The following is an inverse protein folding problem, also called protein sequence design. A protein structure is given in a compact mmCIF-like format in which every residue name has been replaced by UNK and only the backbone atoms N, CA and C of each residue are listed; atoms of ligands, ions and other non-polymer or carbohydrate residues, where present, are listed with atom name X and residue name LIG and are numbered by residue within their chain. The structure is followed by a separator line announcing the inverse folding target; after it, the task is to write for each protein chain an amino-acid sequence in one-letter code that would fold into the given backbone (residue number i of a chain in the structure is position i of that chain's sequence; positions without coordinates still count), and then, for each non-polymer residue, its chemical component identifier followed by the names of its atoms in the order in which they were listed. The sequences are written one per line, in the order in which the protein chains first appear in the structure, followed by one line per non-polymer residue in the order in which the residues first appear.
data_IF_356904925301
#
_entry.id   IF_356904925301
#
_cell.length_a   1.000
_cell.length_b   1.000
_cell.length_c   1.000
_cell.angle_alpha   90.00
_cell.angle_beta   90.00
_cell.angle_gamma   90.00
#
_symmetry.space_group_name_H-M   'P 1'
#
loop_
_entity.id
_entity.type
_entity.pdbx_description
1 polymer ?
#
# COMPACT_ATOMS: atom_id res chain seq x y z
N UNK A 1 10.75 -13.84 9.00
CA UNK A 1 11.79 -14.41 8.04
C UNK A 1 13.23 -13.74 8.41
N UNK A 2 14.08 -14.21 7.55
CA UNK A 2 15.22 -13.15 7.73
C UNK A 2 15.15 -12.49 6.04
N UNK A 3 15.84 -11.00 6.74
CA UNK A 3 15.16 -10.17 5.51
C UNK A 3 15.56 -10.80 3.79
N UNK A 4 16.72 -10.93 3.36
CA UNK A 4 17.21 -11.71 2.40
C UNK A 4 16.31 -13.22 2.00
N UNK A 5 15.68 -13.77 2.73
CA UNK A 5 14.66 -15.06 2.40
C UNK A 5 13.11 -14.35 1.81
N UNK A 6 12.90 -13.22 2.28
CA UNK A 6 11.59 -12.36 2.60
C UNK A 6 12.15 -11.71 0.68
N UNK A 7 12.87 -10.86 -0.04
CA UNK A 7 13.30 -10.84 -0.57
C UNK A 7 13.47 -11.51 -1.66
N UNK A 8 13.81 -12.85 -1.87
CA UNK A 8 13.52 -13.95 -2.95
C UNK A 8 12.48 -14.42 -2.46
N UNK A 9 11.43 -14.66 -1.42
CA UNK A 9 10.11 -15.57 -1.94
C UNK A 9 9.06 -14.79 -1.93
N UNK A 10 9.46 -13.04 -2.15
CA UNK A 10 7.93 -12.31 -1.98
C UNK A 10 7.90 -12.23 -3.84
N UNK A 11 6.46 -12.55 -4.58
CA UNK A 11 6.22 -12.63 -5.79
C UNK A 11 5.05 -11.68 -5.90
N UNK A 12 4.42 -11.35 -7.00
CA UNK A 12 3.36 -10.56 -7.59
C UNK A 12 2.22 -11.99 -7.28
N UNK A 13 1.48 -11.76 -6.29
CA UNK A 13 0.64 -12.50 -6.44
C UNK A 13 -1.25 -11.73 -7.00
N UNK A 14 -1.57 -13.19 -8.36
CA UNK A 14 -2.65 -12.47 -8.83
C UNK A 14 -3.78 -13.50 -8.84
N UNK A 15 -3.61 -14.23 -7.88
CA UNK A 15 -4.83 -14.97 -7.49
C UNK A 15 -4.83 -15.92 -5.82
N UNK A 16 -6.06 -15.18 -5.07
CA UNK A 16 -5.77 -15.09 -3.51
C UNK A 16 -6.54 -16.65 -3.01
N UNK A 17 -6.22 -16.70 -1.58
CA UNK A 17 -7.58 -17.61 -1.10
C UNK A 17 -8.50 -16.66 -0.96
N UNK A 18 -9.64 -17.47 -0.96
CA UNK A 18 -11.13 -17.33 -0.35
C UNK A 18 -11.25 -17.40 1.15
N UNK A 19 -10.39 -16.89 1.69
CA UNK A 19 -10.23 -17.22 3.18
C UNK A 19 -9.91 -15.46 4.33
N UNK A 20 -10.80 -15.59 5.09
CA UNK A 20 -10.79 -14.50 6.03
C UNK A 20 -8.99 -14.28 6.80
N UNK A 21 -8.91 -12.66 6.30
CA UNK A 21 -7.48 -12.16 7.51
C UNK A 21 -7.63 -11.66 8.27
N UNK A 22 -6.97 -12.13 9.00
CA UNK A 22 -6.76 -11.59 11.05
C UNK A 22 -6.25 -9.74 10.67
N UNK A 23 -7.34 -8.99 10.49
CA UNK A 23 -6.75 -7.70 10.84
C UNK A 23 -5.81 -6.91 11.53
N UNK A 24 -5.61 -7.96 12.54
CA UNK A 24 -3.95 -7.48 13.07
C UNK A 24 -3.01 -7.97 12.56
N UNK A 25 -2.59 -8.52 11.87
CA UNK A 25 -1.67 -8.93 10.43
C UNK A 25 -1.85 -7.66 9.74
N UNK A 26 -2.72 -6.85 9.13
CA UNK A 26 -3.18 -6.01 8.37
C UNK A 26 -2.29 -5.09 8.72
N UNK A 27 -2.58 -4.94 10.30
CA UNK A 27 -1.63 -3.65 11.51
C UNK A 27 -0.53 -3.84 11.41
N UNK A 28 0.22 -4.67 11.75
CA UNK A 28 1.14 -4.78 11.23
C UNK A 28 2.09 -4.48 10.15
N UNK A 29 1.42 -5.36 9.27
CA UNK A 29 1.87 -4.44 7.66
C UNK A 29 2.28 -3.07 8.09
N UNK A 30 0.80 -2.48 8.08
CA UNK A 30 1.06 -0.73 8.54
C UNK A 30 1.84 -0.24 9.14
N UNK A 31 2.27 -0.63 10.39
CA UNK A 31 3.14 -0.33 11.00
C UNK A 31 4.68 -0.86 10.84
N UNK A 32 4.77 -1.64 10.14
CA UNK A 32 5.97 -1.80 9.20
C UNK A 32 6.19 -1.09 8.30
N UNK A 33 5.26 -0.81 7.20
CA UNK A 33 5.54 0.47 6.52
C UNK A 33 5.66 1.84 7.11
N UNK A 34 4.99 2.36 8.12
CA UNK A 34 5.16 3.65 8.14
C UNK A 34 6.62 4.04 9.06
N UNK A 35 7.36 2.78 9.40
CA UNK A 35 8.97 3.24 9.60
C UNK A 35 9.72 3.15 8.07
N UNK A 36 9.16 3.72 7.06
CA UNK A 36 9.68 3.96 5.71
C UNK A 36 9.99 5.35 6.04
N UNK A 37 11.39 5.72 5.24
CA UNK A 37 11.44 6.80 4.90
C UNK A 37 10.83 7.39 4.42
N UNK A 38 10.37 8.74 4.41
CA UNK A 38 9.96 9.86 3.52
C UNK A 38 10.60 11.19 2.95
N UNK A 39 10.29 11.95 2.25
CA UNK A 39 11.03 13.29 1.92
C UNK A 39 11.00 14.21 2.73
N UNK A 40 11.98 14.67 3.56
CA UNK A 40 12.06 15.81 4.21
C UNK A 40 11.29 15.30 5.84
N UNK A 41 11.00 13.87 6.13
CA UNK A 41 10.31 13.06 7.03
C UNK A 41 8.43 13.79 6.76
N UNK A 42 7.94 14.18 5.72
CA UNK A 42 6.94 14.58 6.01
C UNK A 42 5.73 13.59 5.95
N UNK A 43 5.97 11.92 5.86
CA UNK A 43 4.71 11.36 6.61
C UNK A 43 3.64 11.58 6.23
N UNK A 44 3.53 11.45 4.62
CA UNK A 44 2.04 11.72 3.78
C UNK A 44 1.73 10.65 3.23
N UNK A 45 2.16 9.42 3.40
CA UNK A 45 1.27 7.98 2.89
C UNK A 45 0.24 7.79 3.97
N UNK A 46 -1.08 7.21 3.79
CA UNK A 46 -1.95 6.80 4.07
C UNK A 46 -2.46 5.59 3.52
N UNK A 47 -3.21 4.88 4.32
CA UNK A 47 -4.08 3.15 3.82
C UNK A 47 -4.90 3.36 4.17
N UNK A 48 -6.09 2.67 3.71
CA UNK A 48 -7.71 2.56 3.33
C UNK A 48 -7.69 1.31 3.57
N UNK A 49 -7.85 0.32 4.53
CA UNK A 49 -8.31 -1.41 4.91
C UNK A 49 -9.80 -1.04 4.82
N UNK A 50 -10.27 -2.18 3.50
CA UNK A 50 -11.58 -2.34 2.94
C UNK A 50 -11.75 -3.80 3.24
N UNK A 51 -12.44 -4.34 3.76
CA UNK A 51 -12.55 -5.82 4.83
C UNK A 51 -14.25 -5.77 4.24
N UNK A 52 -14.81 -5.23 4.75
CA UNK A 52 -16.21 -5.32 4.25
C UNK A 52 -17.04 -5.79 3.32
N UNK A 53 -17.45 -7.09 3.11
CA UNK A 53 -18.25 -7.80 1.97
C UNK A 53 -18.44 -7.28 0.25
N UNK A 54 -19.64 -5.90 1.05
CA UNK A 54 -20.53 -4.95 0.65
C UNK A 54 -19.27 -3.83 -0.28
N UNK A 55 -18.40 -3.05 0.58
CA UNK A 55 -17.37 -2.46 0.19
C UNK A 55 -16.61 -2.61 -0.92
N UNK A 56 -15.74 -4.09 -0.51
CA UNK A 56 -14.84 -4.74 -1.04
C UNK A 56 -15.97 -5.34 -2.94
N UNK A 57 -16.95 -5.54 -2.96
CA UNK A 57 -17.50 -5.86 -4.14
C UNK A 57 -17.94 -4.27 -4.78
N UNK A 58 -18.45 -3.19 -4.20
CA UNK A 58 -18.45 -2.10 -4.79
C UNK A 58 -17.56 -1.51 -5.28
N UNK A 59 -15.92 -1.89 -4.78
CA UNK A 59 -14.53 -1.45 -5.09
C UNK A 59 -14.38 -2.05 -6.43
N UNK A 60 -14.50 -3.24 -6.32
CA UNK A 60 -14.06 -4.28 -7.16
C UNK A 60 -14.80 -4.06 -8.35
N UNK A 61 -16.17 -3.51 -8.39
CA UNK A 61 -16.82 -3.59 -9.74
C UNK A 61 -16.79 -2.23 -10.45
N UNK A 62 -16.81 -1.28 -9.58
CA UNK A 62 -17.25 0.15 -9.75
C UNK A 62 -15.52 0.78 -9.96
N UNK A 63 -15.10 0.48 -9.15
CA UNK A 63 -13.53 1.59 -9.27
C UNK A 63 -12.63 0.61 -9.97
N UNK A 64 -12.17 -0.33 -10.55
CA UNK A 64 -11.53 -1.08 -10.68
C UNK A 64 -11.47 -1.30 -12.27
N UNK A 65 -10.73 -1.19 -13.24
CA UNK A 65 -10.33 -1.90 -14.31
C UNK A 65 -10.66 -3.26 -14.83
N UNK A 66 -11.10 -4.01 -15.26
CA UNK A 66 -12.02 -5.37 -15.49
C UNK A 66 -10.04 -5.95 -15.46
N UNK A 67 -9.32 -6.23 -15.96
CA UNK A 67 -7.92 -6.79 -15.65
C UNK A 67 -7.16 -6.81 -13.85
N UNK A 68 -7.81 -5.54 -13.22
CA UNK A 68 -7.04 -5.83 -11.76
C UNK A 68 -8.57 -6.48 -11.00
N UNK A 69 -10.22 -5.92 -11.27
CA UNK A 69 -11.32 -6.91 -11.04
C UNK A 69 -10.43 -8.44 -11.18
N UNK A 70 -10.08 -8.78 -11.96
CA UNK A 70 -9.74 -10.50 -12.30
C UNK A 70 -8.75 -11.11 -11.42
N UNK A 71 -7.88 -10.08 -11.40
CA UNK A 71 -6.47 -10.28 -10.27
C UNK A 71 -7.23 -10.00 -9.18
N UNK A 72 -7.79 -9.62 -8.68
CA UNK A 72 -7.91 -9.44 -7.46
C UNK A 72 -9.48 -10.14 -6.72
N UNK A 73 -10.24 -10.49 -7.30
CA UNK A 73 -11.56 -11.15 -7.25
C UNK A 73 -12.11 -11.89 -5.97
N UNK A 74 -11.23 -12.89 -5.76
CA UNK A 74 -10.90 -13.46 -4.56
C UNK A 74 -10.58 -13.07 -3.50
N UNK A 75 -9.39 -11.89 -3.39
CA UNK A 75 -8.87 -11.46 -2.16
C UNK A 75 -10.23 -10.73 -0.98
N UNK A 76 -9.67 -10.98 -0.02
CA UNK A 76 -10.43 -10.80 1.24
C UNK A 76 -10.65 -9.48 1.89
N UNK A 77 -9.35 -8.65 1.50
CA UNK A 77 -9.15 -7.49 1.76
C UNK A 77 -8.44 -6.66 0.64
N UNK A 78 -8.64 -4.98 0.41
CA UNK A 78 -8.36 -4.21 -0.01
C UNK A 78 -7.52 -3.22 0.78
N UNK A 79 -6.00 -3.04 0.13
CA UNK A 79 -5.43 -1.74 0.79
C UNK A 79 -5.33 -0.70 -0.28
N UNK A 80 -6.03 0.42 0.28
CA UNK A 80 -5.87 1.61 -0.95
C UNK A 80 -4.54 2.49 0.05
N UNK A 81 -3.88 2.90 -0.90
CA UNK A 81 -2.61 3.50 -0.94
C UNK A 81 -2.71 4.71 -1.59
N UNK A 82 -3.17 5.83 -0.38
CA UNK A 82 -3.30 7.78 -0.63
C UNK A 82 -2.20 7.94 -0.01
N UNK A 83 -1.49 9.41 -0.45
CA UNK A 83 -0.59 10.54 0.54
C UNK A 83 -1.22 11.78 0.23
N UNK A 84 -0.87 12.54 1.21
CA UNK A 84 -1.77 13.98 1.37
C UNK A 84 -0.83 14.74 -0.22
N UNK A 85 -1.57 15.37 -0.36
CA UNK A 85 -1.05 16.78 -1.55
C UNK A 85 -0.27 18.11 -0.56
N UNK A 86 0.61 17.93 -1.90
CA UNK A 86 1.37 19.42 -1.68
C UNK A 86 2.10 19.44 -0.30
N UNK A 87 2.76 18.31 0.33
CA UNK A 87 3.57 18.35 1.19
C UNK A 87 5.56 17.91 0.79
N UNK A 88 5.24 16.45 0.96
CA UNK A 88 6.27 15.69 -0.25
C UNK A 88 6.84 16.46 -1.51
N UNK A 89 7.54 17.31 -1.33
CA UNK A 89 7.90 17.89 -2.60
C UNK A 89 7.74 19.13 -2.76
N UNK A 90 7.41 19.95 -1.75
CA UNK A 90 6.48 21.27 -1.39
C UNK A 90 7.29 21.67 0.06
N UNK A 91 7.86 23.48 -0.39
CA UNK A 91 7.97 23.98 0.62
C UNK A 91 6.54 24.96 1.75
N UNK A 92 6.85 25.15 2.91
CA UNK A 92 6.11 25.54 3.54
C UNK A 92 4.97 26.70 2.94
N UNK A 93 5.27 27.39 1.97
CA UNK A 93 4.87 28.59 1.20
C UNK A 93 3.63 27.71 0.19
N UNK A 94 4.01 26.76 -0.13
CA UNK A 94 3.26 26.21 -0.91
C UNK A 94 3.56 25.59 -2.63
N UNK A 95 5.12 25.74 -2.92
CA UNK A 95 5.71 26.42 -3.76
C UNK A 95 6.39 24.56 -3.99
N UNK A 96 6.28 24.38 -5.43
CA UNK A 96 7.34 22.85 -5.36
C UNK A 96 8.61 23.30 -5.04
N UNK A 97 9.68 22.41 -4.15
CA UNK A 97 10.92 22.13 -4.10
C UNK A 97 11.97 21.80 -5.23
N UNK A 98 11.16 21.47 -6.18
CA UNK A 98 11.93 21.02 -7.45
C UNK A 98 11.08 20.65 -8.30
N UNK A 99 11.68 20.37 -9.69
CA UNK A 99 10.39 19.78 -10.79
C UNK A 99 9.79 18.71 -10.61
N UNK A 100 10.07 17.92 -9.64
CA UNK A 100 9.67 16.53 -9.14
C UNK A 100 8.49 16.69 -8.18
N UNK A 101 8.22 17.80 -7.78
CA UNK A 101 6.66 18.62 -7.05
C UNK A 101 5.90 16.98 -6.64
N UNK A 102 4.14 17.01 -6.75
CA UNK A 102 4.24 15.95 -6.50
C UNK A 102 4.70 13.89 -6.82
N UNK A 103 5.70 14.56 -7.57
CA UNK A 103 6.13 12.82 -7.68
C UNK A 103 6.86 12.34 -6.42
N UNK A 104 7.16 13.01 -5.39
CA UNK A 104 7.59 12.75 -3.82
C UNK A 104 6.89 12.20 -3.07
N UNK A 105 5.47 12.52 -3.65
CA UNK A 105 4.83 11.57 -2.71
C UNK A 105 4.21 10.31 -3.51
N UNK A 106 4.29 9.85 -4.51
CA UNK A 106 4.43 8.88 -5.61
C UNK A 106 5.56 7.79 -4.79
N UNK A 107 6.73 8.56 -5.02
CA UNK A 107 7.84 8.03 -4.34
C UNK A 107 8.43 7.53 -3.11
N UNK A 108 7.30 8.26 -1.98
CA UNK A 108 7.78 7.63 -0.88
C UNK A 108 6.06 6.72 -0.20
N UNK A 109 5.45 6.83 -1.24
CA UNK A 109 4.34 5.93 -1.42
C UNK A 109 4.52 4.41 -2.02
N UNK A 110 5.64 4.32 -2.72
CA UNK A 110 6.26 3.47 -3.23
C UNK A 110 7.62 2.79 -2.29
N UNK A 111 8.41 3.23 -1.65
CA UNK A 111 9.06 3.07 -0.68
C UNK A 111 8.15 2.28 0.73
N UNK A 112 6.89 3.01 1.15
CA UNK A 112 5.78 2.52 2.08
C UNK A 112 5.30 1.24 1.62
N UNK A 113 4.64 0.95 0.27
CA UNK A 113 4.21 -0.20 -0.19
C UNK A 113 5.03 -1.30 -0.26
N UNK A 114 6.71 -1.47 -0.75
CA UNK A 114 7.65 -2.20 -0.88
C UNK A 114 7.46 -3.17 0.52
N UNK A 115 7.48 -1.56 1.74
CA UNK A 115 7.74 -2.51 3.09
C UNK A 115 6.78 -2.93 3.57
N UNK A 116 5.30 -2.28 3.08
CA UNK A 116 4.05 -3.32 3.15
C UNK A 116 3.94 -4.52 2.40
N UNK A 117 4.42 -4.47 1.40
CA UNK A 117 4.02 -6.02 1.04
C UNK A 117 5.31 -6.95 1.10
N UNK A 118 6.67 -6.89 1.91
CA UNK A 118 8.07 -7.47 2.38
C UNK A 118 7.07 -7.95 3.66
N UNK A 119 6.33 -7.22 4.53
CA UNK A 119 6.11 -7.30 5.65
C UNK A 119 4.83 -8.70 5.53
N UNK A 120 3.61 -8.68 4.25
CA UNK A 120 2.89 -9.59 3.92
C UNK A 120 3.34 -10.88 4.03
N UNK A 121 4.64 -10.82 3.09
CA UNK A 121 5.48 -11.93 3.41
C UNK A 121 5.96 -12.54 4.50
N UNK A 122 6.30 -11.71 4.89
CA UNK A 122 6.97 -12.26 6.40
C UNK A 122 5.57 -12.72 7.02
N UNK A 123 4.46 -12.25 7.06
CA UNK A 123 3.31 -12.53 7.91
C UNK A 123 3.17 -13.89 7.35
N UNK A 124 3.28 -14.64 6.32
CA UNK A 124 2.91 -15.54 5.47
C UNK A 124 1.37 -15.40 5.02
N UNK A 125 1.18 -13.99 4.44
CA UNK A 125 0.36 -13.98 3.51
C UNK A 125 0.47 -13.58 1.49
#
# INVERSE_FOLDING_TARGET
MELNQVLEARRSIRHYQDQPVDLTLIGQMIEAAILSPSWKNSQTARYHVVSSPEMLKKIKTDCLPDFNQKNCQDAPVLIICTFVKNRAGFERDGQPSNEVGQGWGFYDCGLHNETLILKAKDLGL
#
